data_IF_018128608955
#
_entry.id   IF_018128608955
#
_cell.length_a   1.000
_cell.length_b   1.000
_cell.length_c   1.000
_cell.angle_alpha   90.00
_cell.angle_beta   90.00
_cell.angle_gamma   90.00
#
_symmetry.space_group_name_H-M   'P 1'
#
loop_
_entity.id
_entity.type
_entity.pdbx_description
1 polymer ?
#
# COMPACT_ATOMS: atom_id res chain seq x y z
N UNK A 1 -12.70 17.65 -4.09
CA UNK A 1 -13.03 17.16 -2.34
C UNK A 1 -13.33 15.96 -3.04
N UNK A 2 -11.28 14.94 -2.51
CA UNK A 2 -11.60 13.92 -2.55
C UNK A 2 -12.13 13.73 -0.64
N UNK A 3 -13.77 13.60 -0.40
CA UNK A 3 -14.20 12.87 0.47
C UNK A 3 -13.19 12.00 1.20
N UNK A 4 -13.08 12.06 2.11
CA UNK A 4 -12.18 11.42 3.12
C UNK A 4 -13.48 9.64 3.09
N UNK A 5 -12.27 8.77 2.74
CA UNK A 5 -13.08 7.31 2.18
C UNK A 5 -13.38 7.25 3.82
N UNK A 6 -14.53 8.17 4.54
CA UNK A 6 -14.51 7.01 6.23
C UNK A 6 -15.20 5.92 5.93
N UNK A 7 -15.72 5.39 4.46
CA UNK A 7 -16.67 4.35 5.01
C UNK A 7 -15.65 2.86 4.51
N UNK A 8 -14.39 3.29 3.96
CA UNK A 8 -13.47 1.96 4.12
C UNK A 8 -13.14 1.37 5.47
N UNK A 9 -12.77 2.65 6.05
CA UNK A 9 -12.06 2.12 7.64
C UNK A 9 -13.46 1.94 8.62
N UNK A 10 -14.97 2.27 7.85
CA UNK A 10 -15.78 1.99 9.09
C UNK A 10 -16.14 0.11 8.07
N UNK A 11 -16.18 0.04 7.24
CA UNK A 11 -16.41 -1.13 6.65
C UNK A 11 -15.50 -2.14 6.98
N UNK A 12 -14.29 -1.77 7.00
CA UNK A 12 -12.78 -2.78 7.74
C UNK A 12 -13.30 -3.20 9.21
N UNK A 13 -13.52 -2.11 9.73
CA UNK A 13 -14.00 -2.24 11.07
C UNK A 13 -15.33 -3.05 11.78
N UNK A 14 -16.06 -2.89 10.18
CA UNK A 14 -17.41 -3.87 10.95
C UNK A 14 -17.16 -5.38 10.43
N UNK A 15 -16.32 -5.30 9.31
CA UNK A 15 -16.02 -6.82 8.91
C UNK A 15 -15.47 -7.51 10.23
N UNK A 16 -14.01 -6.84 10.28
CA UNK A 16 -13.54 -7.59 11.78
C UNK A 16 -14.19 -7.74 13.13
N UNK A 17 -14.86 -7.00 13.47
CA UNK A 17 -16.01 -7.16 14.39
C UNK A 17 -17.21 -8.09 14.35
N UNK A 18 -17.93 -8.31 12.97
CA UNK A 18 -18.32 -9.35 12.08
C UNK A 18 -18.10 -10.54 12.87
N UNK A 19 -16.84 -10.80 12.58
CA UNK A 19 -15.80 -11.95 12.84
C UNK A 19 -15.75 -12.23 14.00
N UNK A 20 -15.21 -11.66 14.67
CA UNK A 20 -14.90 -11.30 15.93
C UNK A 20 -15.76 -12.22 17.00
N UNK A 21 -16.85 -11.27 16.83
CA UNK A 21 -18.57 -11.61 17.13
C UNK A 21 -19.04 -12.94 17.09
N UNK A 22 -18.88 -13.37 15.96
CA UNK A 22 -19.15 -15.03 15.17
C UNK A 22 -18.88 -15.70 16.41
N UNK A 23 -17.00 -15.57 16.52
CA UNK A 23 -16.14 -16.57 17.06
C UNK A 23 -16.51 -16.55 18.46
N UNK A 24 -16.50 -15.40 19.01
CA UNK A 24 -17.16 -15.27 20.79
C UNK A 24 -18.23 -15.76 20.87
N UNK A 25 -19.45 -16.34 20.02
CA UNK A 25 -20.99 -16.97 20.71
C UNK A 25 -20.10 -18.61 20.52
N UNK A 26 -19.04 -19.17 19.54
CA UNK A 26 -18.82 -20.65 19.50
C UNK A 26 -18.04 -20.43 21.27
N UNK A 27 -18.20 -22.02 21.77
CA UNK A 27 -18.23 -22.63 23.02
C UNK A 27 -16.86 -22.71 23.09
N UNK A 28 -15.80 -22.52 22.44
CA UNK A 28 -14.19 -21.99 22.61
C UNK A 28 -13.46 -21.23 22.70
N UNK A 29 -14.09 -20.29 22.37
CA UNK A 29 -13.67 -18.71 22.66
C UNK A 29 -12.79 -18.50 21.29
N UNK A 30 -12.23 -16.94 21.39
CA UNK A 30 -10.96 -16.74 20.29
C UNK A 30 -10.05 -17.58 20.59
N UNK A 31 -9.13 -17.88 21.64
CA UNK A 31 -8.62 -18.99 22.06
C UNK A 31 -8.08 -19.73 21.06
N UNK A 32 -9.14 -20.24 20.57
CA UNK A 32 -8.96 -21.84 19.67
C UNK A 32 -8.70 -21.63 18.28
N UNK A 33 -8.93 -20.11 17.66
CA UNK A 33 -8.28 -19.92 16.50
C UNK A 33 -6.99 -18.88 16.08
N UNK A 34 -6.31 -18.85 17.80
CA UNK A 34 -4.83 -18.40 17.57
C UNK A 34 -3.73 -19.72 17.64
N UNK A 35 -3.43 -20.79 16.40
CA UNK A 35 -2.29 -21.32 16.20
C UNK A 35 -1.40 -20.98 15.57
N UNK A 36 -0.23 -21.03 16.55
CA UNK A 36 1.25 -20.27 15.81
C UNK A 36 1.88 -21.33 14.34
N UNK A 37 1.62 -22.71 14.46
CA UNK A 37 2.05 -22.90 13.63
C UNK A 37 1.20 -22.60 11.79
N UNK A 38 0.25 -22.27 12.40
CA UNK A 38 -0.86 -22.03 10.84
C UNK A 38 -0.37 -20.43 10.66
N UNK A 39 -0.30 -19.50 11.93
CA UNK A 39 0.22 -18.62 11.08
C UNK A 39 1.78 -17.95 10.32
N UNK A 40 2.55 -19.22 10.96
CA UNK A 40 3.90 -19.57 10.12
C UNK A 40 3.51 -19.85 9.09
N UNK A 41 2.45 -20.74 8.59
CA UNK A 41 2.71 -21.34 7.47
C UNK A 41 1.84 -20.41 6.55
N UNK A 42 0.65 -19.65 6.82
CA UNK A 42 0.23 -18.48 5.98
C UNK A 42 0.59 -17.65 5.99
N UNK A 43 1.38 -16.64 6.70
CA UNK A 43 1.81 -15.41 6.74
C UNK A 43 3.50 -15.66 6.41
N UNK A 44 4.52 -16.71 6.88
CA UNK A 44 5.38 -16.73 6.91
C UNK A 44 5.73 -17.58 5.62
N UNK A 45 4.88 -18.56 4.98
CA UNK A 45 5.11 -19.13 3.48
C UNK A 45 4.65 -17.96 2.78
N UNK A 46 3.82 -17.17 2.97
CA UNK A 46 3.13 -16.03 1.70
C UNK A 46 4.26 -15.00 1.74
N UNK A 47 4.78 -14.55 2.76
CA UNK A 47 5.82 -13.61 3.17
C UNK A 47 7.02 -13.89 2.41
N UNK A 48 7.44 -15.60 2.27
CA UNK A 48 8.68 -15.75 1.92
C UNK A 48 8.57 -16.01 0.25
N UNK A 49 7.25 -16.65 -0.36
CA UNK A 49 6.64 -16.46 -1.62
C UNK A 49 7.13 -14.77 -2.37
N UNK A 50 6.01 -13.77 -1.23
CA UNK A 50 7.41 -12.61 -1.92
C UNK A 50 8.49 -12.39 -1.94
N UNK A 51 9.25 -12.67 -1.46
CA UNK A 51 10.91 -12.58 -1.13
C UNK A 51 11.50 -13.52 -2.26
N UNK A 52 10.63 -14.19 -2.89
CA UNK A 52 11.44 -15.07 -3.89
C UNK A 52 11.06 -14.50 -5.11
N UNK A 53 9.57 -13.58 -5.30
CA UNK A 53 9.71 -12.66 -6.63
C UNK A 53 9.42 -11.90 -7.09
N UNK A 54 10.26 -11.13 -5.85
CA UNK A 54 10.98 -9.50 -6.11
C UNK A 54 11.93 -8.86 -5.58
N UNK A 55 13.07 -8.23 -5.80
CA UNK A 55 13.98 -8.13 -5.48
C UNK A 55 13.87 -7.15 -4.16
N UNK A 56 15.38 -7.57 -2.97
CA UNK A 56 15.62 -6.85 -1.95
C UNK A 56 14.70 -4.92 -1.62
N UNK A 57 14.96 -4.41 -2.86
CA UNK A 57 14.65 -3.54 -3.01
C UNK A 57 13.12 -2.78 -2.62
N UNK A 58 12.75 -3.29 -4.09
CA UNK A 58 11.14 -3.29 -3.91
C UNK A 58 10.56 -4.09 -2.70
N UNK A 59 10.98 -5.07 -2.10
CA UNK A 59 10.56 -5.53 -0.57
C UNK A 59 11.09 -4.26 0.43
N UNK A 60 11.94 -3.72 0.56
CA UNK A 60 12.14 -2.56 1.77
C UNK A 60 11.51 -1.14 1.49
N UNK A 61 10.44 -1.51 0.24
CA UNK A 61 9.58 -0.08 0.33
C UNK A 61 8.22 -0.43 0.44
N UNK A 62 7.84 -1.72 1.09
CA UNK A 62 6.74 -1.75 1.54
C UNK A 62 6.58 -1.06 3.26
N UNK A 63 7.20 -0.50 3.79
CA UNK A 63 6.58 0.37 5.12
C UNK A 63 6.49 1.53 4.37
N UNK A 64 7.24 1.92 3.68
CA UNK A 64 6.89 3.57 3.15
C UNK A 64 5.78 3.58 2.12
N UNK A 65 5.30 2.48 1.27
CA UNK A 65 4.15 2.37 0.46
C UNK A 65 2.77 2.05 1.17
N UNK A 66 3.00 1.05 2.68
CA UNK A 66 2.11 1.06 3.67
C UNK A 66 1.90 2.43 4.09
N UNK A 67 2.51 3.30 4.46
CA UNK A 67 2.76 4.50 5.28
C UNK A 67 1.50 5.50 3.78
N UNK A 68 1.97 5.40 2.68
CA UNK A 68 1.37 6.29 1.59
C UNK A 68 -0.23 5.80 1.65
N UNK A 69 -0.18 4.30 1.60
CA UNK A 69 -1.74 4.10 1.55
C UNK A 69 -2.95 4.80 2.44
N UNK A 70 -2.13 5.28 3.74
CA UNK A 70 -2.73 5.78 4.90
C UNK A 70 -3.07 7.15 4.61
N UNK A 71 -1.87 7.79 4.46
CA UNK A 71 -1.45 9.13 4.36
C UNK A 71 -1.96 9.39 3.17
N UNK A 72 -2.65 9.51 2.01
CA UNK A 72 -2.67 9.99 0.99
C UNK A 72 -3.04 11.94 0.98
N UNK A 73 -1.92 12.08 0.72
CA UNK A 73 -1.63 13.72 0.45
C UNK A 73 -2.88 14.18 -0.74
N UNK A 74 -3.70 14.91 0.27
CA UNK A 74 -5.07 15.32 -0.93
C UNK A 74 -4.48 17.01 -1.32
N UNK A 75 -3.85 16.74 -3.21
CA UNK A 75 -3.85 17.90 -3.40
C UNK A 75 -4.89 18.45 -3.94
N UNK A 76 -5.34 19.50 -3.35
CA UNK A 76 -7.09 20.09 -3.67
C UNK A 76 -6.77 21.16 -4.96
N UNK A 77 -7.51 20.58 -6.20
CA UNK A 77 -7.36 20.84 -7.63
C UNK A 77 -7.58 22.40 -7.76
N UNK A 78 -8.58 22.86 -6.41
CA UNK A 78 -8.81 24.31 -6.83
C UNK A 78 -7.65 25.11 -6.38
N UNK A 79 -7.37 24.98 -5.26
CA UNK A 79 -6.08 26.12 -5.02
C UNK A 79 -4.95 25.73 -6.05
N UNK A 80 -4.44 24.69 -6.34
CA UNK A 80 -3.44 24.50 -7.43
C UNK A 80 -3.69 25.23 -8.79
N UNK A 81 -5.27 25.05 -8.90
CA UNK A 81 -5.55 26.06 -10.21
C UNK A 81 -5.02 27.62 -10.23
N UNK A 82 -5.13 27.97 -8.79
CA UNK A 82 -5.71 29.51 -8.22
C UNK A 82 -3.80 29.65 -8.43
N UNK A 83 -3.07 28.87 -7.99
CA UNK A 83 -1.68 29.17 -7.57
C UNK A 83 -1.34 29.15 -9.14
N UNK A 84 -1.38 28.57 -9.95
CA UNK A 84 -0.69 28.85 -11.51
C UNK A 84 -1.75 30.13 -12.03
N UNK A 85 -2.79 30.77 -12.02
CA UNK A 85 -2.86 31.34 -12.21
C UNK A 85 -2.26 32.78 -11.64
N UNK A 86 -2.21 33.19 -10.33
CA UNK A 86 -1.01 33.52 -9.58
C UNK A 86 0.35 33.75 -10.47
N UNK A 87 0.88 32.63 -10.47
CA UNK A 87 1.62 32.51 -11.02
C UNK A 87 2.42 33.22 -12.79
N UNK A 88 0.88 33.03 -13.40
CA UNK A 88 0.75 33.14 -14.82
C UNK A 88 0.69 34.85 -14.95
N UNK A 89 0.05 36.00 -13.93
CA UNK A 89 0.13 36.87 -13.55
C UNK A 89 1.08 37.64 -13.31
N UNK A 90 2.01 37.30 -12.49
CA UNK A 90 3.40 37.86 -11.79
C UNK A 90 4.04 37.15 -13.03
N UNK A 91 4.23 36.21 -13.99
CA UNK A 91 5.07 36.05 -14.95
C UNK A 91 4.81 37.04 -16.31
N UNK A 92 3.58 37.15 -16.67
CA UNK A 92 2.96 38.24 -17.52
C UNK A 92 3.55 39.41 -17.29
N UNK A 93 3.60 40.25 -15.92
CA UNK A 93 3.48 41.61 -15.71
C UNK A 93 5.37 42.02 -14.99
N UNK A 94 5.70 41.18 -14.70
CA UNK A 94 6.90 41.29 -13.92
C UNK A 94 8.22 40.10 -14.53
N UNK A 95 7.69 39.82 -15.66
CA UNK A 95 8.92 38.26 -15.92
C UNK A 95 8.82 37.40 -15.02
N UNK A 96 9.63 36.16 -16.15
CA UNK A 96 9.62 34.60 -15.24
C UNK A 96 10.48 34.77 -14.24
N UNK A 97 11.52 35.18 -14.12
CA UNK A 97 12.52 35.56 -13.09
C UNK A 97 12.00 35.97 -11.71
N UNK A 98 10.70 36.90 -11.86
CA UNK A 98 9.96 37.16 -10.21
C UNK A 98 9.33 36.55 -9.78
N UNK A 99 9.06 34.53 -10.12
CA UNK A 99 8.41 33.69 -9.44
C UNK A 99 9.32 33.02 -9.02
N UNK A 100 10.82 32.98 -9.20
CA UNK A 100 11.88 32.23 -8.70
C UNK A 100 11.87 31.95 -7.57
N UNK A 101 11.94 33.47 -6.40
CA UNK A 101 11.51 32.93 -4.97
C UNK A 101 10.44 32.15 -4.71
N UNK A 102 9.42 32.50 -5.12
CA UNK A 102 8.07 31.60 -4.62
C UNK A 102 8.11 30.53 -5.48
N UNK A 103 8.74 30.05 -6.38
CA UNK A 103 8.92 28.89 -6.99
C UNK A 103 10.20 27.90 -5.78
N UNK A 104 11.16 28.74 -4.88
CA UNK A 104 12.05 28.29 -4.23
C UNK A 104 10.85 27.89 -2.42
N UNK A 105 10.30 28.61 -2.79
CA UNK A 105 9.14 28.16 -1.31
C UNK A 105 8.33 26.87 -1.56
N UNK A 106 7.91 26.55 -2.83
CA UNK A 106 7.11 25.33 -2.82
C UNK A 106 7.65 24.11 -2.37
N UNK A 107 6.64 23.48 -1.66
CA UNK A 107 6.61 22.32 -1.07
C UNK A 107 5.85 21.25 -1.77
N UNK A 108 5.59 21.42 -3.06
CA UNK A 108 5.61 20.60 -4.27
C UNK A 108 7.02 19.76 -4.73
N UNK A 109 8.02 18.43 -4.58
CA UNK A 109 8.99 18.70 -5.62
C UNK A 109 8.57 18.71 -7.17
N UNK A 110 7.72 18.40 -7.63
CA UNK A 110 7.51 17.89 -8.38
C UNK A 110 7.13 19.24 -9.28
N UNK A 111 5.95 19.96 -9.16
CA UNK A 111 5.99 21.36 -9.23
C UNK A 111 6.85 22.37 -9.60
N UNK A 112 7.77 22.64 -8.30
CA UNK A 112 8.71 23.07 -8.06
C UNK A 112 9.92 22.59 -9.06
N UNK A 113 10.81 21.77 -9.39
CA UNK A 113 11.37 21.10 -10.45
C UNK A 113 10.90 21.34 -11.81
N UNK A 114 9.53 21.28 -12.50
CA UNK A 114 8.96 21.91 -13.31
C UNK A 114 9.43 23.59 -13.66
N UNK A 115 8.86 24.51 -12.55
CA UNK A 115 9.12 25.47 -12.63
C UNK A 115 10.44 26.26 -12.62
N UNK A 116 11.32 25.88 -12.00
CA UNK A 116 12.95 25.59 -12.06
C UNK A 116 13.19 25.81 -13.47
N UNK A 117 13.17 24.67 -14.29
CA UNK A 117 12.53 24.33 -15.06
C UNK A 117 12.72 25.03 -16.66
N UNK A 118 11.64 26.33 -16.36
CA UNK A 118 10.86 27.17 -16.83
C UNK A 118 11.97 28.54 -16.57
N UNK A 119 11.86 28.88 -15.40
CA UNK A 119 13.30 29.71 -15.01
C UNK A 119 14.09 30.00 -15.40
N UNK A 120 14.64 28.90 -15.78
CA UNK A 120 16.31 27.93 -15.57
C UNK A 120 16.27 28.36 -18.12
N UNK A 121 14.86 28.91 -18.25
CA UNK A 121 14.73 29.31 -19.95
C UNK A 121 14.75 27.49 -20.49
N UNK A 122 14.68 26.77 -20.16
CA UNK A 122 14.48 25.47 -20.99
C UNK A 122 12.84 25.52 -21.62
N UNK A 123 13.05 25.30 -22.64
CA UNK A 123 12.27 24.78 -23.75
C UNK A 123 10.86 24.45 -22.91
N UNK A 124 9.80 24.24 -23.71
CA UNK A 124 8.14 23.94 -22.77
C UNK A 124 8.34 22.18 -23.52
N UNK A 125 8.96 22.05 -24.65
CA UNK A 125 9.14 20.51 -25.25
C UNK A 125 9.85 19.60 -24.20
N UNK A 126 11.22 20.52 -23.91
CA UNK A 126 12.15 19.55 -22.88
C UNK A 126 11.80 19.67 -22.01
N UNK A 127 10.96 20.49 -21.32
CA UNK A 127 10.51 20.52 -19.37
C UNK A 127 9.46 19.30 -19.83
N UNK A 128 8.45 19.53 -20.47
CA UNK A 128 7.58 18.29 -20.93
C UNK A 128 8.06 16.84 -20.97
N UNK A 129 8.79 16.61 -21.30
CA UNK A 129 9.86 15.20 -21.83
C UNK A 129 10.27 14.93 -20.59
N UNK A 130 11.19 15.89 -19.62
CA UNK A 130 11.75 15.66 -18.30
C UNK A 130 10.39 15.16 -17.34
N UNK A 131 9.28 16.13 -17.10
CA UNK A 131 8.52 15.73 -16.24
C UNK A 131 8.09 14.60 -16.37
N UNK A 132 7.84 14.31 -18.11
CA UNK A 132 7.01 12.94 -18.27
C UNK A 132 7.96 11.63 -17.88
N UNK A 133 8.91 11.85 -17.72
CA UNK A 133 10.20 10.72 -17.77
C UNK A 133 10.35 10.37 -16.15
N UNK A 134 9.90 11.73 -15.31
CA UNK A 134 9.89 11.53 -13.64
C UNK A 134 8.67 11.16 -13.29
N UNK A 135 7.31 11.43 -14.26
CA UNK A 135 6.37 10.73 -13.83
C UNK A 135 6.07 9.48 -13.53
N UNK A 136 6.66 9.16 -15.31
CA UNK A 136 6.85 7.28 -15.54
C UNK A 136 7.65 6.57 -14.68
N UNK A 137 8.88 7.38 -13.94
CA UNK A 137 9.39 6.26 -13.16
C UNK A 137 8.95 6.06 -11.50
N UNK A 138 8.14 7.33 -11.42
CA UNK A 138 7.28 7.84 -10.06
C UNK A 138 6.16 6.45 -10.33
N UNK A 139 5.72 6.35 -11.45
CA UNK A 139 4.76 5.39 -11.53
C UNK A 139 5.23 4.02 -11.38
N UNK A 140 6.25 3.55 -11.67
CA UNK A 140 7.14 2.25 -11.93
C UNK A 140 7.18 1.70 -10.54
N UNK A 141 7.66 2.59 -9.64
CA UNK A 141 8.08 2.85 -8.10
C UNK A 141 6.82 2.48 -7.62
N UNK A 142 5.58 3.34 -7.44
CA UNK A 142 4.89 2.82 -6.85
C UNK A 142 3.73 1.97 -7.64
N UNK A 143 3.75 1.46 -9.19
CA UNK A 143 3.25 0.03 -9.83
C UNK A 143 3.97 -0.75 -8.96
N UNK A 144 5.01 -0.75 -8.82
CA UNK A 144 5.83 -2.38 -8.10
C UNK A 144 5.35 -2.24 -6.71
N UNK A 145 5.58 -1.02 -6.21
CA UNK A 145 4.48 -1.25 -4.78
C UNK A 145 3.28 -2.08 -4.29
N UNK A 146 2.37 -1.71 -5.15
CA UNK A 146 1.08 -2.53 -5.89
C UNK A 146 0.92 -3.66 -5.41
N UNK A 147 1.82 -3.95 -6.99
CA UNK A 147 1.86 -5.23 -7.24
C UNK A 147 2.63 -6.25 -5.82
N UNK A 148 3.23 -5.71 -5.42
CA UNK A 148 3.62 -6.76 -3.89
C UNK A 148 2.03 -6.96 -3.08
N UNK A 149 1.67 -6.00 -2.74
CA UNK A 149 0.50 -6.16 -2.19
C UNK A 149 -0.96 -7.12 -2.94
N UNK A 150 -1.15 -7.01 -3.88
CA UNK A 150 -1.66 -7.97 -4.55
C UNK A 150 -1.19 -8.96 -5.16
N UNK A 151 -0.50 -9.57 -5.41
CA UNK A 151 0.30 -10.94 -5.30
C UNK A 151 0.24 -11.86 -3.54
N UNK A 152 0.82 -10.50 -3.04
CA UNK A 152 1.10 -11.43 -1.21
C UNK A 152 -0.53 -11.68 -1.08
N UNK A 153 -1.27 -11.05 -1.04
CA UNK A 153 -3.26 -11.07 -0.88
C UNK A 153 -3.34 -12.02 -1.76
N UNK A 154 -3.06 -12.84 -3.18
CA UNK A 154 -3.54 -14.35 -3.42
C UNK A 154 -2.80 -15.01 -2.97
N UNK A 155 -0.97 -14.99 -2.40
CA UNK A 155 -0.74 -16.12 -1.99
C UNK A 155 -1.16 -16.18 -0.25
N UNK A 156 -1.28 -15.26 0.44
CA UNK A 156 -2.08 -15.73 1.57
C UNK A 156 -3.18 -16.70 1.30
N UNK A 157 -3.96 -16.97 0.76
CA UNK A 157 -5.10 -18.01 0.96
C UNK A 157 -4.67 -19.39 0.05
N UNK A 158 -3.95 -19.26 -0.74
CA UNK A 158 -3.01 -20.22 -1.20
C UNK A 158 -2.30 -21.18 -0.01
N UNK A 159 -1.58 -20.49 0.82
CA UNK A 159 -0.79 -21.06 1.72
C UNK A 159 -1.59 -21.20 2.82
N UNK A 160 -3.12 -20.31 3.38
CA UNK A 160 -3.85 -21.47 4.05
C UNK A 160 -4.91 -22.90 3.21
N UNK A 161 -4.41 -22.76 2.36
CA UNK A 161 -5.16 -24.11 1.63
C UNK A 161 -3.89 -25.04 1.97
N UNK A 162 -2.42 -25.08 2.16
CA UNK A 162 -1.48 -25.74 2.50
C UNK A 162 -1.36 -25.87 3.63
N UNK A 163 -1.80 -25.12 4.68
CA UNK A 163 -2.10 -25.29 6.05
C UNK A 163 -2.96 -26.10 6.14
N UNK A 164 -4.19 -25.97 5.70
CA UNK A 164 -5.33 -27.28 6.50
C UNK A 164 -5.28 -28.55 5.59
N UNK A 165 -4.51 -28.58 4.49
CA UNK A 165 -4.02 -30.14 4.55
C UNK A 165 -2.94 -30.80 5.42
N UNK A 166 -1.78 -29.75 5.89
CA UNK A 166 -0.98 -30.09 6.40
C UNK A 166 -1.92 -30.64 8.09
N UNK A 167 -2.46 -29.60 8.23
CA UNK A 167 -3.96 -30.02 9.98
C UNK A 167 -4.26 -31.67 9.49
N UNK A 168 -5.10 -31.87 8.62
CA UNK A 168 -5.44 -32.89 7.96
C UNK A 168 -4.95 -34.34 8.25
N UNK A 169 -3.56 -33.77 7.70
CA UNK A 169 -2.48 -34.94 7.29
C UNK A 169 -2.01 -35.49 8.94
N UNK A 170 -1.83 -34.53 9.76
CA UNK A 170 -0.91 -34.33 11.16
C UNK A 170 -2.22 -35.14 11.78
N UNK A 171 -3.30 -34.48 11.68
CA UNK A 171 -4.58 -35.03 12.37
C UNK A 171 -4.65 -36.68 12.58
N UNK A 172 -4.71 -36.78 10.62
CA UNK A 172 -4.75 -38.33 10.40
C UNK A 172 -3.97 -39.00 11.12
N UNK A 173 -2.63 -38.78 10.94
CA UNK A 173 -1.13 -39.54 11.77
C UNK A 173 -1.38 -39.69 13.26
N UNK A 174 -2.08 -39.26 14.11
CA UNK A 174 -2.03 -39.09 15.22
C UNK A 174 -3.53 -39.66 15.88
N UNK A 175 -4.27 -40.07 15.10
CA UNK A 175 -5.87 -40.43 15.71
C UNK A 175 -5.87 -41.45 16.81
N UNK A 176 -4.78 -41.30 17.84
CA UNK A 176 -4.56 -42.20 18.83
C UNK A 176 -4.86 -41.47 20.36
N UNK A 177 -5.60 -40.09 19.90
CA UNK A 177 -5.97 -39.53 21.23
C UNK A 177 -6.49 -37.91 20.96
N UNK A 178 -7.64 -38.37 21.32
CA UNK A 178 -8.98 -37.17 21.34
C UNK A 178 -7.98 -35.81 21.06
N UNK A 179 -7.25 -34.98 22.08
CA UNK A 179 -6.25 -34.17 21.99
C UNK A 179 -5.61 -33.83 20.93
N UNK A 180 -4.90 -34.71 20.15
CA UNK A 180 -4.40 -34.84 19.33
C UNK A 180 -5.14 -34.54 18.03
N UNK A 181 -6.56 -34.89 17.88
CA UNK A 181 -7.36 -34.98 16.95
C UNK A 181 -7.64 -33.23 17.07
N UNK A 182 -7.55 -32.78 18.34
CA UNK A 182 -8.15 -31.25 18.37
C UNK A 182 -7.33 -30.17 18.14
N UNK A 183 -5.82 -30.77 18.07
CA UNK A 183 -4.80 -29.89 18.11
C UNK A 183 -4.96 -30.08 16.04
N UNK A 184 -5.03 -30.87 15.89
CA UNK A 184 -4.47 -31.45 13.92
C UNK A 184 -5.81 -30.80 13.31
N UNK A 185 -6.81 -30.11 13.95
CA UNK A 185 -8.74 -29.51 13.98
C UNK A 185 -7.78 -27.88 13.63
N UNK A 186 -7.50 -27.60 14.42
CA UNK A 186 -7.04 -26.71 15.31
C UNK A 186 -6.26 -25.45 14.07
N UNK A 187 -4.65 -26.71 13.68
CA UNK A 187 -4.28 -26.17 12.67
C UNK A 187 -4.42 -26.44 10.95
N UNK A 188 -6.02 -26.71 10.57
CA UNK A 188 -6.51 -27.21 9.63
C UNK A 188 -7.62 -26.16 9.09
#
# INVERSE_FOLDING_TARGET
MKKNDILTPIGLVLAIGFIFFAIAQGKGGVGMFIDIPSFLITVGGSFAAVLITFDLDTVKRIPSALKMSIVSPSVNKVDLVDQFKELSKTIRKDGILAIEQQVAEMEDPFLKKGLELIVDGVDAESVKEILEIELNEKEKVYGSSSKIFKLWGSYAPAFGMVGTLIGLIQMLSDMGSPDDIASGMSTA
#
